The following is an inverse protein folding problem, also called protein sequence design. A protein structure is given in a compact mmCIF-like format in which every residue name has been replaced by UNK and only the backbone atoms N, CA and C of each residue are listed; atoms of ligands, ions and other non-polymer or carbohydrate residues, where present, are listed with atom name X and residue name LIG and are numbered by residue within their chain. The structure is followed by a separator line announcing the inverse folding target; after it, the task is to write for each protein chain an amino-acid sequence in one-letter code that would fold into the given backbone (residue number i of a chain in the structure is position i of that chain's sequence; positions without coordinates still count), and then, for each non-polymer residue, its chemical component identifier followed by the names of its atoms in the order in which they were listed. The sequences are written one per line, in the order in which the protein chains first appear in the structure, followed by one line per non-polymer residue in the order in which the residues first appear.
data_IF_369769329620
#
_entry.id   IF_369769329620
#
_cell.length_a   1.000
_cell.length_b   1.000
_cell.length_c   1.000
_cell.angle_alpha   90.00
_cell.angle_beta   90.00
_cell.angle_gamma   90.00
#
_symmetry.space_group_name_H-M   'P 1'
#
loop_
_entity.id
_entity.type
_entity.pdbx_description
1 polymer ?
#
# COMPACT_ATOMS: atom_id res chain seq x y z
N UNK A 1 -16.83 -8.55 -8.65
CA UNK A 1 -16.97 -7.33 -7.61
C UNK A 1 -15.29 -6.57 -7.50
N UNK A 2 -15.15 -5.57 -8.96
CA UNK A 2 -13.73 -4.95 -8.59
C UNK A 2 -13.92 -3.81 -8.04
N UNK A 3 -13.60 -4.22 -6.29
CA UNK A 3 -13.50 -3.38 -6.03
C UNK A 3 -12.38 -2.36 -6.60
N UNK A 4 -12.85 -0.99 -7.11
CA UNK A 4 -11.80 0.05 -7.68
C UNK A 4 -11.26 0.73 -6.10
N UNK A 5 -10.02 -0.14 -6.41
CA UNK A 5 -9.42 0.58 -5.50
C UNK A 5 -9.32 2.14 -5.77
N UNK A 6 -9.17 2.70 -4.41
CA UNK A 6 -9.62 4.14 -4.94
C UNK A 6 -8.50 4.45 -5.51
N UNK A 7 -7.97 5.64 -6.63
CA UNK A 7 -6.97 6.35 -7.29
C UNK A 7 -5.98 6.75 -5.90
N UNK A 8 -6.76 7.91 -5.39
CA UNK A 8 -6.46 8.44 -4.38
C UNK A 8 -5.46 7.68 -3.28
N UNK A 9 -6.22 6.60 -2.61
CA UNK A 9 -5.36 5.91 -2.05
C UNK A 9 -4.14 4.81 -2.34
N UNK A 10 -3.97 4.61 -3.98
CA UNK A 10 -2.92 4.01 -4.45
C UNK A 10 -1.66 5.23 -4.61
N UNK A 11 -2.44 6.23 -5.10
CA UNK A 11 -1.04 7.41 -4.71
C UNK A 11 -0.43 7.78 -3.48
N UNK A 12 -1.08 7.69 -2.52
CA UNK A 12 -0.80 7.81 -1.32
C UNK A 12 -0.14 6.56 -0.62
N UNK A 13 -0.47 5.58 -0.91
CA UNK A 13 0.40 4.03 -0.85
C UNK A 13 1.88 4.53 -1.10
N UNK A 14 1.75 4.57 -2.76
CA UNK A 14 2.81 4.74 -3.63
C UNK A 14 3.67 5.43 -2.88
N UNK A 15 3.56 6.62 -2.52
CA UNK A 15 4.22 8.06 -2.16
C UNK A 15 4.46 7.69 -0.82
N UNK A 16 3.63 7.19 0.15
CA UNK A 16 4.72 6.41 1.35
C UNK A 16 5.68 5.56 1.12
N UNK A 17 5.12 4.74 0.13
CA UNK A 17 6.48 3.32 -0.18
C UNK A 17 7.75 4.22 -0.70
N UNK A 18 7.52 5.14 -1.35
CA UNK A 18 8.49 5.75 -2.24
C UNK A 18 9.23 6.84 -0.76
N UNK A 19 8.77 7.09 -0.28
CA UNK A 19 9.45 8.45 0.82
C UNK A 19 9.71 7.67 1.87
N UNK A 20 9.46 6.59 1.66
CA UNK A 20 9.81 5.32 2.92
C UNK A 20 11.23 5.16 3.21
N UNK A 21 11.26 5.17 4.30
CA UNK A 21 13.10 4.42 4.58
C UNK A 21 13.14 3.19 4.05
N UNK A 22 14.23 2.87 3.04
CA UNK A 22 14.65 1.44 2.38
C UNK A 22 14.70 0.15 3.68
N UNK A 23 15.34 0.59 4.94
CA UNK A 23 15.39 0.27 6.37
C UNK A 23 14.20 -0.48 6.76
N UNK A 24 13.02 1.07 6.54
CA UNK A 24 11.81 0.58 7.53
C UNK A 24 11.42 -0.80 6.67
N UNK A 25 10.63 -1.78 7.26
CA UNK A 25 9.00 -3.26 7.14
C UNK A 25 8.34 -2.24 6.35
N UNK A 26 7.77 -2.81 5.08
CA UNK A 26 6.41 -2.63 4.50
C UNK A 26 5.63 -2.71 5.34
N UNK A 27 5.69 -3.70 6.08
CA UNK A 27 4.74 -3.50 7.26
C UNK A 27 3.74 -2.44 8.36
N UNK A 28 4.71 -1.75 8.61
CA UNK A 28 4.97 -1.03 9.38
C UNK A 28 3.82 0.36 8.74
N UNK A 29 4.50 0.60 8.06
CA UNK A 29 3.42 1.20 6.27
C UNK A 29 2.65 1.34 6.12
N UNK A 30 1.97 -0.26 6.03
CA UNK A 30 0.76 -0.77 5.32
C UNK A 30 0.14 -0.36 6.80
N UNK A 31 0.71 -0.99 8.25
CA UNK A 31 -0.84 -0.74 9.06
C UNK A 31 -0.95 1.17 9.35
N UNK A 32 0.10 1.47 9.35
CA UNK A 32 -0.24 3.15 9.01
C UNK A 32 -1.06 3.71 8.48
N UNK A 33 -1.21 3.27 6.59
CA UNK A 33 -1.78 3.22 5.86
C UNK A 33 -3.37 2.60 5.67
N UNK A 34 -3.28 1.69 6.57
CA UNK A 34 -4.76 1.18 6.86
C UNK A 34 -5.48 1.93 7.72
N UNK A 35 -4.92 2.34 9.31
CA UNK A 35 -5.15 2.90 10.38
C UNK A 35 -5.58 4.46 9.64
N UNK A 36 -5.12 4.76 8.87
CA UNK A 36 -5.27 5.77 8.52
C UNK A 36 -6.55 6.02 7.01
N UNK A 37 -6.80 4.88 6.72
CA UNK A 37 -7.84 4.84 5.71
C UNK A 37 -9.01 3.87 6.07
N UNK A 38 -9.21 3.29 7.90
CA UNK A 38 -10.41 2.69 8.15
C UNK A 38 -10.22 1.33 7.24
N UNK A 39 -8.87 0.58 6.37
CA UNK A 39 -8.72 -0.69 5.99
C UNK A 39 -8.31 -1.64 6.96
N UNK A 40 -9.05 -2.95 6.86
CA UNK A 40 -8.34 -4.24 7.35
C UNK A 40 -6.77 -4.68 6.86
N UNK A 41 -5.83 -4.66 7.76
CA UNK A 41 -4.64 -5.44 7.33
C UNK A 41 -4.51 -6.39 5.93
N UNK A 42 -5.96 -7.21 5.67
CA UNK A 42 -6.04 -7.91 4.80
C UNK A 42 -6.27 -7.14 3.44
N UNK A 43 -6.76 -6.30 3.71
CA UNK A 43 -7.26 -5.06 2.66
C UNK A 43 -6.05 -4.46 1.96
N UNK A 44 -5.16 -3.96 3.14
CA UNK A 44 -4.20 -3.02 2.92
C UNK A 44 -3.04 -4.29 2.11
N UNK A 45 -2.95 -5.57 2.36
CA UNK A 45 -2.06 -6.42 1.81
C UNK A 45 -1.95 -6.94 0.76
N UNK A 46 -3.13 -6.49 0.36
CA UNK A 46 -4.14 -7.12 -1.32
C UNK A 46 -4.19 -6.02 -2.10
N UNK A 47 -4.04 -4.97 -1.68
CA UNK A 47 -3.53 -3.73 -2.17
C UNK A 47 -2.22 -3.07 -2.48
N UNK A 48 -1.47 -3.60 -1.46
CA UNK A 48 -0.14 -3.79 -1.63
C UNK A 48 0.76 -4.74 -2.64
N UNK A 49 0.14 -6.00 -2.69
CA UNK A 49 0.56 -6.91 -3.48
C UNK A 49 -0.06 -6.64 -4.89
N UNK A 50 -1.16 -6.42 -5.14
CA UNK A 50 -1.53 -5.76 -6.56
C UNK A 50 -0.67 -4.57 -7.24
N UNK A 51 -0.54 -3.57 -6.33
CA UNK A 51 0.22 -2.83 -6.88
C UNK A 51 2.04 -3.56 -7.39
N UNK A 52 2.09 -4.50 -6.26
CA UNK A 52 3.05 -5.04 -6.84
C UNK A 52 3.57 -5.98 -7.91
N UNK A 53 2.44 -6.80 -7.85
CA UNK A 53 1.87 -7.47 -9.12
C UNK A 53 2.19 -6.85 -10.31
N UNK A 54 1.44 -5.61 -10.32
CA UNK A 54 1.58 -4.65 -11.22
C UNK A 54 2.48 -3.82 -12.06
N UNK A 55 3.68 -3.74 -10.87
CA UNK A 55 5.12 -3.16 -11.15
C UNK A 55 5.08 -1.98 -10.66
N UNK A 56 3.98 -1.64 -9.89
CA UNK A 56 3.77 0.01 -9.75
C UNK A 56 4.58 0.12 -8.49
N UNK A 57 5.05 -0.79 -7.46
CA UNK A 57 5.89 -0.65 -6.45
C UNK A 57 6.91 -1.85 -6.96
N UNK A 58 7.81 -1.51 -6.29
CA UNK A 58 9.44 -2.56 -6.35
C UNK A 58 9.95 -1.94 -4.86
N UNK A 59 9.12 -4.08 -4.63
CA UNK A 59 9.55 -4.29 -3.19
C UNK A 59 11.46 -4.89 -3.70
N UNK A 60 11.95 -4.12 -2.93
CA UNK A 60 13.09 -3.86 -3.27
C UNK A 60 14.21 -4.90 -2.37
#
# INVERSE_FOLDING_TARGET
MSEKIDKHKIEELKKMVKEKDPKQPIEQLLTVFCERHGLTMGTCRYYYNTLVDRGEIKEK
#
